data_IF_015274050952
#
_entry.id   IF_015274050952
#
_cell.length_a   1.000
_cell.length_b   1.000
_cell.length_c   1.000
_cell.angle_alpha   90.00
_cell.angle_beta   90.00
_cell.angle_gamma   90.00
#
_symmetry.space_group_name_H-M   'P 1'
#
loop_
_entity.id
_entity.type
_entity.pdbx_description
1 polymer ?
#
# COMPACT_ATOMS: atom_id res chain seq x y z
N UNK A 1 -19.67 -8.07 18.21
CA UNK A 1 -19.01 -7.81 17.44
C UNK A 1 -18.66 -8.28 16.19
N UNK A 2 -19.11 -8.18 14.79
CA UNK A 2 -18.27 -8.92 13.89
C UNK A 2 -16.91 -8.07 13.44
N UNK A 3 -15.82 -8.74 13.43
CA UNK A 3 -14.81 -7.97 12.92
C UNK A 3 -13.85 -8.55 11.82
N UNK A 4 -15.05 -9.23 11.03
CA UNK A 4 -14.47 -9.51 9.78
C UNK A 4 -14.88 -8.16 8.87
N UNK A 5 -13.68 -8.21 8.14
CA UNK A 5 -13.54 -7.59 6.92
C UNK A 5 -14.69 -7.49 5.68
N UNK A 6 -15.55 -6.61 5.19
CA UNK A 6 -16.15 -6.71 4.13
C UNK A 6 -15.66 -7.46 2.59
N UNK A 7 -16.21 -7.96 1.91
CA UNK A 7 -15.18 -8.30 0.83
C UNK A 7 -14.75 -7.48 0.18
N UNK A 8 -15.47 -6.34 -0.03
CA UNK A 8 -15.07 -5.14 -1.01
C UNK A 8 -13.63 -4.41 -0.18
N UNK A 9 -12.78 -5.00 1.04
CA UNK A 9 -12.06 -4.50 1.90
C UNK A 9 -10.74 -5.63 2.56
N UNK A 10 -11.26 -6.89 1.87
CA UNK A 10 -10.43 -7.50 1.70
C UNK A 10 -9.80 -7.53 0.00
N UNK A 11 -10.61 -7.26 -0.92
CA UNK A 11 -10.25 -7.01 -2.28
C UNK A 11 -9.11 -5.80 -2.49
N UNK A 12 -9.77 -4.92 -1.61
CA UNK A 12 -8.39 -3.78 -1.49
C UNK A 12 -7.47 -3.82 -0.94
N UNK A 13 -7.33 -5.03 0.11
CA UNK A 13 -6.31 -5.12 0.84
C UNK A 13 -5.36 -6.43 0.04
N UNK A 14 -6.40 -7.35 -0.92
CA UNK A 14 -5.36 -7.91 -1.71
C UNK A 14 -4.09 -7.02 -2.99
N UNK A 15 -4.93 -5.76 -3.65
CA UNK A 15 -4.98 -5.05 -4.69
C UNK A 15 -2.89 -4.42 -3.94
N UNK A 16 -3.91 -3.57 -2.89
CA UNK A 16 -2.45 -3.27 -1.79
C UNK A 16 -0.99 -4.35 -1.89
N UNK A 17 -1.30 -5.51 -1.37
CA UNK A 17 -0.64 -6.07 -1.19
C UNK A 17 0.08 -6.51 -2.39
N UNK A 18 -0.63 -6.84 -3.53
CA UNK A 18 -0.01 -7.02 -4.78
C UNK A 18 1.52 -5.84 -4.93
N UNK A 19 0.63 -4.69 -4.98
CA UNK A 19 1.38 -3.62 -5.35
C UNK A 19 2.37 -3.74 -4.54
N UNK A 20 2.70 -3.86 -3.11
CA UNK A 20 3.64 -3.98 -2.19
C UNK A 20 4.71 -5.20 -2.73
N UNK A 21 4.55 -6.38 -2.72
CA UNK A 21 5.12 -7.78 -3.34
C UNK A 21 5.93 -7.84 -4.43
N UNK A 22 5.01 -6.45 -5.54
CA UNK A 22 5.93 -5.88 -6.73
C UNK A 22 6.89 -5.05 -6.85
N UNK A 23 6.77 -3.77 -5.96
CA UNK A 23 7.46 -2.95 -6.35
C UNK A 23 7.73 -1.87 -5.10
N UNK A 24 7.37 -2.62 -4.25
CA UNK A 24 7.55 -1.52 -2.80
C UNK A 24 8.33 -2.67 -2.02
N UNK A 25 9.63 -2.77 -1.53
CA UNK A 25 10.01 -4.07 -0.36
C UNK A 25 10.00 -3.04 0.55
N UNK A 26 10.01 -4.33 2.25
CA UNK A 26 9.93 -3.65 3.39
C UNK A 26 11.19 -2.32 3.58
N UNK A 27 12.57 -2.63 2.95
CA UNK A 27 13.09 -1.80 2.42
C UNK A 27 13.34 -0.70 1.58
N UNK A 28 12.85 -0.46 0.99
CA UNK A 28 12.03 1.01 0.39
C UNK A 28 11.30 1.53 1.61
N UNK A 29 10.53 1.06 2.30
CA UNK A 29 10.27 1.98 3.53
C UNK A 29 10.80 2.27 4.59
N UNK A 30 11.59 1.35 4.93
CA UNK A 30 12.85 1.45 5.96
C UNK A 30 13.36 2.70 5.62
N UNK A 31 13.84 2.51 4.41
CA UNK A 31 14.73 4.13 3.72
C UNK A 31 13.78 5.18 3.80
N UNK A 32 12.90 5.29 3.29
CA UNK A 32 12.01 6.63 3.30
C UNK A 32 11.21 7.26 5.12
N UNK A 33 11.36 6.18 5.74
CA UNK A 33 11.44 6.10 7.67
C UNK A 33 12.68 7.04 7.80
N UNK A 34 13.58 6.30 7.59
CA UNK A 34 15.04 6.58 8.26
C UNK A 34 15.44 8.01 7.80
N UNK A 35 14.74 8.28 5.79
CA UNK A 35 15.47 10.12 5.83
C UNK A 35 14.20 10.86 5.73
N UNK A 36 13.17 10.56 6.53
CA UNK A 36 11.90 11.01 7.04
C UNK A 36 11.46 11.91 5.93
N UNK A 37 11.25 10.84 5.04
CA UNK A 37 10.91 10.77 3.11
C UNK A 37 9.53 10.59 2.66
N UNK A 38 8.72 11.32 2.38
CA UNK A 38 7.74 11.05 2.38
C UNK A 38 7.30 9.29 0.98
N UNK A 39 6.75 8.22 1.03
CA UNK A 39 7.09 7.95 -0.14
C UNK A 39 6.28 7.82 -1.41
N UNK A 40 6.83 8.95 -1.93
CA UNK A 40 6.16 9.47 -3.10
C UNK A 40 5.50 8.58 -4.18
N UNK A 41 6.70 7.44 -4.21
CA UNK A 41 6.51 6.59 -5.36
C UNK A 41 5.22 5.52 -5.27
N UNK A 42 5.13 5.26 -4.02
CA UNK A 42 4.07 4.63 -3.57
C UNK A 42 2.93 4.96 -3.70
N UNK A 43 2.84 6.15 -3.40
CA UNK A 43 1.44 6.64 -2.93
C UNK A 43 1.45 7.18 -4.79
N UNK A 44 1.91 7.17 -5.42
CA UNK A 44 1.61 7.42 -7.03
C UNK A 44 1.04 6.18 -7.43
N UNK A 45 1.70 4.99 -7.55
CA UNK A 45 1.13 3.78 -7.61
C UNK A 45 -0.09 3.33 -6.99
N UNK A 46 -0.45 3.78 -5.93
CA UNK A 46 -1.84 3.83 -5.18
C UNK A 46 -2.80 4.35 -6.21
N UNK A 47 -2.44 5.73 -6.31
CA UNK A 47 -3.04 6.65 -7.22
C UNK A 47 -3.53 5.59 -8.81
N UNK A 48 -2.43 5.19 -9.22
CA UNK A 48 -2.28 4.71 -10.36
C UNK A 48 -3.21 3.44 -10.51
N UNK A 49 -3.68 2.81 -9.78
CA UNK A 49 -4.05 1.28 -9.10
C UNK A 49 -5.70 1.90 -8.96
N UNK A 50 -6.10 2.95 -8.76
CA UNK A 50 -7.63 3.58 -8.46
C UNK A 50 -7.63 3.50 -7.34
N UNK A 51 -6.85 3.25 -6.43
CA UNK A 51 -6.61 3.12 -4.69
C UNK A 51 -6.84 4.40 -4.33
N UNK A 52 -7.96 5.40 -3.90
CA UNK A 52 -7.83 7.11 -2.99
C UNK A 52 -6.61 7.25 -2.44
N UNK A 53 -5.88 7.96 -2.56
CA UNK A 53 -5.35 8.62 -1.43
C UNK A 53 -5.20 9.43 -0.83
#
# INVERSE_FOLDING_TARGET
MDFSLTEEQELLLASIRELIGNNFSEEYFRTCDQTSTYPTEFMRALADSGIPC
#
